data_IF_883237176389
#
_entry.id   IF_883237176389
#
_cell.length_a   1.000
_cell.length_b   1.000
_cell.length_c   1.000
_cell.angle_alpha   90.00
_cell.angle_beta   90.00
_cell.angle_gamma   90.00
#
_symmetry.space_group_name_H-M   'P 1'
#
loop_
_entity.id
_entity.type
_entity.pdbx_description
1 polymer ?
#
# COMPACT_ATOMS: atom_id res chain seq x y z
N UNK A 1 -3.80 -15.33 3.38
CA UNK A 1 -2.44 -13.87 2.42
C UNK A 1 -3.98 -13.26 1.68
N UNK A 2 -4.24 -11.74 2.19
CA UNK A 2 -4.94 -11.14 1.68
C UNK A 2 -4.22 -10.73 0.59
N UNK A 3 -5.25 -10.88 -0.79
CA UNK A 3 -5.07 -10.38 -2.15
C UNK A 3 -5.35 -9.12 -2.21
N UNK A 4 -4.53 -7.97 -2.11
CA UNK A 4 -4.91 -6.58 -2.20
C UNK A 4 -5.59 -6.25 -3.49
N UNK A 5 -6.60 -5.64 -4.11
CA UNK A 5 -6.57 -4.22 -4.96
C UNK A 5 -5.58 -3.57 -4.78
N UNK A 6 -4.83 -3.00 -5.46
CA UNK A 6 -3.72 -1.82 -5.46
C UNK A 6 -4.26 -1.00 -6.66
N UNK A 7 -4.10 0.05 -7.02
CA UNK A 7 -4.19 0.88 -7.83
C UNK A 7 -2.77 1.44 -7.62
N UNK A 8 -2.08 1.44 -8.60
CA UNK A 8 -0.62 2.14 -8.86
C UNK A 8 -0.36 3.70 -9.95
N UNK A 9 0.23 4.53 -9.65
CA UNK A 9 0.25 5.29 -10.73
C UNK A 9 1.34 5.27 -11.29
N UNK A 10 1.80 5.04 -12.94
CA UNK A 10 3.15 5.23 -13.39
C UNK A 10 3.47 6.67 -13.60
N UNK A 11 4.08 6.98 -12.49
CA UNK A 11 4.70 8.39 -12.98
C UNK A 11 5.50 8.39 -14.19
N UNK A 12 5.78 9.63 -14.58
CA UNK A 12 6.95 9.78 -16.40
C UNK A 12 8.11 8.98 -15.86
N UNK A 13 8.56 8.68 -14.54
CA UNK A 13 9.74 8.43 -14.61
C UNK A 13 9.77 6.91 -14.25
N UNK A 14 8.77 5.98 -14.24
CA UNK A 14 8.32 4.91 -14.29
C UNK A 14 8.15 4.13 -13.25
N UNK A 15 8.03 4.98 -12.25
CA UNK A 15 8.29 4.35 -10.32
C UNK A 15 6.57 4.40 -10.20
N UNK A 16 6.35 3.15 -10.24
CA UNK A 16 4.69 2.48 -9.86
C UNK A 16 4.79 2.81 -8.27
N UNK A 17 3.95 3.88 -7.62
CA UNK A 17 3.73 4.09 -6.41
C UNK A 17 2.20 4.03 -6.05
N UNK A 18 1.81 3.15 -5.07
CA UNK A 18 0.59 2.77 -4.78
C UNK A 18 -0.53 4.51 -4.41
N UNK A 19 -1.34 4.50 -5.03
CA UNK A 19 -2.16 5.37 -4.65
C UNK A 19 -3.48 5.10 -3.86
N UNK A 20 -4.58 4.36 -4.19
CA UNK A 20 -5.24 3.70 -3.45
C UNK A 20 -5.31 1.87 -3.79
N UNK A 21 -5.90 1.50 -2.36
CA UNK A 21 -5.70 0.05 -2.66
C UNK A 21 -7.36 -0.40 -1.27
N UNK A 22 -7.86 -1.66 -1.76
CA UNK A 22 -8.87 -1.97 -1.21
C UNK A 22 -8.67 -3.25 -0.18
N UNK A 23 -9.39 -2.71 1.14
CA UNK A 23 -9.58 -4.36 1.77
C UNK A 23 -11.19 -4.50 2.07
N UNK A 24 -11.52 -5.21 1.63
CA UNK A 24 -12.92 -5.88 1.23
C UNK A 24 -13.71 -4.85 0.42
N UNK A 25 -14.30 -4.45 1.02
CA UNK A 25 -15.18 -3.16 0.34
C UNK A 25 -14.72 -2.25 0.20
N UNK A 26 -13.75 -1.53 1.41
CA UNK A 26 -13.36 -0.48 1.80
C UNK A 26 -12.33 -0.04 0.54
N UNK A 27 -12.54 0.97 0.32
CA UNK A 27 -11.13 1.95 -0.87
C UNK A 27 -10.26 3.03 0.26
N UNK A 28 -8.95 2.38 0.66
CA UNK A 28 -8.33 3.57 1.00
C UNK A 28 -7.46 4.48 -0.09
N UNK A 29 -7.36 5.68 0.07
CA UNK A 29 -6.63 6.79 -0.61
C UNK A 29 -5.27 6.84 0.27
N UNK A 30 -4.20 6.48 -0.59
CA UNK A 30 -2.52 6.57 0.11
C UNK A 30 -2.65 8.21 -0.07
N UNK A 31 -2.64 8.95 1.27
CA UNK A 31 -2.30 10.18 1.21
C UNK A 31 -0.99 10.81 1.03
N UNK A 32 -0.17 9.92 1.60
CA UNK A 32 1.17 9.64 1.68
C UNK A 32 2.37 8.56 1.57
N UNK A 33 3.17 8.05 0.46
CA UNK A 33 4.64 7.27 0.69
C UNK A 33 5.53 7.73 1.53
N UNK A 34 5.38 7.06 2.98
CA UNK A 34 6.34 7.43 3.68
C UNK A 34 7.83 6.68 3.77
N UNK A 35 7.84 5.34 3.00
CA UNK A 35 8.75 4.73 3.09
C UNK A 35 8.64 3.67 1.95
N UNK A 36 9.65 3.67 1.17
CA UNK A 36 10.36 2.82 -0.05
C UNK A 36 11.18 1.98 0.51
N UNK A 37 11.01 0.11 0.55
CA UNK A 37 12.17 -0.47 0.31
C UNK A 37 12.57 -1.66 -0.58
N UNK A 38 13.35 -1.74 -0.82
CA UNK A 38 13.50 -3.00 -1.97
C UNK A 38 14.20 -4.46 -1.37
N UNK A 39 13.70 -5.69 -1.86
CA UNK A 39 13.84 -6.61 -1.17
C UNK A 39 13.99 -7.23 -2.94
N UNK A 40 14.83 -8.50 -2.90
CA UNK A 40 15.28 -9.20 -4.65
C UNK A 40 14.07 -9.82 -4.89
N UNK A 41 12.83 -9.85 -4.29
CA UNK A 41 12.04 -10.34 -4.78
C UNK A 41 10.30 -9.64 -4.38
N UNK A 42 10.72 -8.64 -3.57
CA UNK A 42 9.19 -7.75 -3.17
C UNK A 42 9.50 -6.68 -2.92
N UNK A 43 8.31 -5.44 -3.63
CA UNK A 43 8.75 -3.78 -3.06
C UNK A 43 8.29 -3.44 -1.77
N UNK A 44 8.36 -2.97 -1.06
CA UNK A 44 7.64 -2.82 -0.18
C UNK A 44 7.31 -1.06 0.00
N UNK A 45 5.91 -0.93 0.89
CA UNK A 45 5.59 0.85 0.46
C UNK A 45 4.99 0.56 2.28
N UNK A 46 5.30 1.25 2.85
CA UNK A 46 4.77 1.98 4.04
C UNK A 46 4.38 3.61 3.85
N UNK A 47 2.65 3.16 3.62
CA UNK A 47 1.88 4.17 3.45
C UNK A 47 1.07 5.21 4.66
N UNK A 48 0.84 6.27 4.14
CA UNK A 48 -0.47 6.97 5.26
C UNK A 48 -1.69 6.86 4.43
N UNK A 49 -2.66 6.03 4.75
CA UNK A 49 -4.36 6.55 4.35
C UNK A 49 -5.04 7.29 4.84
N UNK A 50 -5.80 8.35 4.03
CA UNK A 50 -6.63 8.87 4.36
C UNK A 50 -7.84 8.57 5.16
N UNK A 51 -7.44 7.81 5.88
CA UNK A 51 -8.64 7.10 7.05
C UNK A 51 -7.42 7.39 8.30
N UNK A 52 -5.93 8.06 8.20
CA UNK A 52 -5.25 7.86 8.70
C UNK A 52 -4.58 7.00 9.62
N UNK A 53 -4.84 6.00 9.04
CA UNK A 53 -3.85 4.37 9.20
C UNK A 53 -2.68 4.44 8.19
N UNK A 54 -2.17 3.42 9.11
CA UNK A 54 -0.57 3.21 8.69
C UNK A 54 -0.65 1.76 8.20
N UNK A 55 -0.25 1.64 6.97
CA UNK A 55 0.05 0.47 6.33
C UNK A 55 1.51 -0.06 5.89
N UNK A 56 1.90 -0.98 5.67
CA UNK A 56 2.42 -2.05 4.48
C UNK A 56 2.12 -2.54 3.70
N UNK A 57 2.42 -2.03 2.57
CA UNK A 57 1.91 -3.25 1.41
C UNK A 57 3.11 -3.87 0.96
N UNK A 58 3.18 -4.83 0.45
CA UNK A 58 4.12 -5.69 -0.25
C UNK A 58 3.81 -5.90 -1.49
N UNK A 59 4.51 -5.62 -2.79
CA UNK A 59 4.59 -6.29 -4.22
C UNK A 59 5.38 -6.87 -4.44
N UNK A 60 4.70 -8.49 -4.23
CA UNK A 60 5.34 -9.40 -5.43
C UNK A 60 5.06 -8.88 -6.84
N UNK A 61 6.74 -8.90 -7.87
CA UNK A 61 6.59 -8.46 -8.84
C UNK A 61 6.69 -9.52 -9.89
N UNK A 62 6.79 -10.67 -9.36
CA UNK A 62 7.02 -11.54 -10.42
C UNK A 62 5.23 -12.41 -10.30
N UNK A 63 4.92 -12.13 -9.18
CA UNK A 63 3.21 -12.83 -9.41
C UNK A 63 2.07 -11.62 -9.37
N UNK A 64 3.01 -10.68 -9.42
CA UNK A 64 1.91 -9.34 -9.61
C UNK A 64 1.12 -8.93 -8.86
N UNK A 65 1.47 -9.82 -7.21
CA UNK A 65 0.60 -9.64 -6.08
C UNK A 65 0.80 -8.56 -5.33
N UNK A 66 -0.18 -7.97 -4.47
CA UNK A 66 -0.05 -7.30 -3.62
C UNK A 66 -0.64 -7.71 -2.33
N UNK A 67 -0.13 -7.47 -1.15
CA UNK A 67 -0.30 -8.06 0.36
C UNK A 67 -0.21 -6.96 1.49
N UNK A 68 -0.75 -7.13 2.38
CA UNK A 68 -0.15 -6.28 3.65
C UNK A 68 0.13 -6.98 4.29
N UNK A 69 1.15 -6.44 5.20
CA UNK A 69 1.92 -6.99 6.25
C UNK A 69 1.88 -6.45 7.76
N UNK A 70 1.34 -5.23 7.31
CA UNK A 70 0.84 -4.57 8.39
C UNK A 70 -0.24 -3.62 8.01
N UNK A 71 -0.99 -3.42 9.56
CA UNK A 71 -1.85 -2.63 9.85
C UNK A 71 -1.98 -1.54 11.08
N UNK A 72 -1.76 -0.33 11.28
CA UNK A 72 -1.94 0.28 12.57
C UNK A 72 -2.87 1.45 12.07
N UNK A 73 -4.15 1.48 12.55
CA UNK A 73 -4.91 2.93 13.08
C UNK A 73 -4.72 3.17 14.26
N UNK A 74 -4.99 4.38 14.57
CA UNK A 74 -5.34 5.34 16.17
C UNK A 74 -6.56 5.37 16.09
N UNK A 75 -7.12 4.84 16.68
CA UNK A 75 -8.47 5.05 17.09
C UNK A 75 -8.58 6.49 17.84
N UNK A 76 -8.98 7.31 16.70
CA UNK A 76 -9.23 8.93 17.49
C UNK A 76 -11.02 8.61 17.98
N UNK A 77 -11.00 7.48 18.96
CA UNK A 77 -12.37 7.83 19.65
C UNK A 77 -11.88 9.25 20.41
N UNK A 78 -13.11 9.95 20.41
CA UNK A 78 -13.14 11.20 20.65
C UNK A 78 -14.22 11.46 21.93
#
# INVERSE_FOLDING_TARGET
MENLHVDCYCGYRGEETPRRFWMGERCIGVRQVIDLWLSPEHRYFKVLGDDDGLYILRHDAREDRWDMTFFHQTDSSV
#
